data_IF_361961622408
#
_entry.id   IF_361961622408
#
_cell.length_a   1.000
_cell.length_b   1.000
_cell.length_c   1.000
_cell.angle_alpha   90.00
_cell.angle_beta   90.00
_cell.angle_gamma   90.00
#
_symmetry.space_group_name_H-M   'P 1'
#
loop_
_entity.id
_entity.type
_entity.pdbx_description
1 polymer ?
#
# COMPACT_ATOMS: atom_id res chain seq x y z
N UNK A 1 3.67 -11.56 -41.94
CA UNK A 1 3.78 -11.51 -40.46
C UNK A 1 2.63 -10.14 -40.36
N UNK A 2 2.12 -10.00 -39.31
CA UNK A 2 0.71 -9.58 -38.99
C UNK A 2 1.27 -7.85 -38.70
N UNK A 3 1.67 -6.70 -39.57
CA UNK A 3 1.76 -5.43 -39.42
C UNK A 3 0.51 -5.14 -38.06
N UNK A 4 0.54 -4.86 -37.06
CA UNK A 4 0.08 -4.51 -36.07
C UNK A 4 -0.35 -3.12 -36.53
N UNK A 5 -1.37 -2.52 -36.78
CA UNK A 5 -1.75 -1.36 -37.26
C UNK A 5 -1.58 -0.37 -35.51
N UNK A 6 -0.43 0.25 -35.33
CA UNK A 6 -0.24 0.39 -34.29
C UNK A 6 -0.54 2.05 -34.34
N UNK A 7 -1.76 2.38 -33.55
CA UNK A 7 -2.84 3.52 -33.86
C UNK A 7 -1.66 4.46 -32.62
N UNK A 8 -0.53 4.07 -32.41
CA UNK A 8 -0.04 4.72 -31.44
C UNK A 8 1.41 5.44 -31.80
N UNK A 9 1.79 6.50 -31.34
CA UNK A 9 2.94 7.43 -31.59
C UNK A 9 3.98 6.58 -31.20
N UNK A 10 4.19 5.20 -30.52
CA UNK A 10 5.19 4.41 -29.76
C UNK A 10 5.91 3.77 -30.74
N UNK A 11 6.98 3.06 -30.81
CA UNK A 11 7.38 2.14 -31.37
C UNK A 11 7.15 0.93 -30.62
N UNK A 12 6.96 -0.72 -31.06
CA UNK A 12 6.52 -1.40 -30.89
C UNK A 12 7.53 -2.15 -29.30
N UNK A 13 6.69 -2.21 -28.22
CA UNK A 13 8.05 -2.64 -27.29
C UNK A 13 8.25 -4.07 -26.99
N UNK A 14 7.71 -5.04 -28.53
CA UNK A 14 8.19 -6.12 -28.41
C UNK A 14 8.97 -6.25 -29.43
N UNK A 15 10.45 -5.85 -29.64
CA UNK A 15 11.27 -5.41 -29.72
C UNK A 15 12.28 -6.46 -29.35
N UNK A 16 13.59 -6.68 -30.14
CA UNK A 16 14.73 -7.44 -29.27
C UNK A 16 15.33 -6.81 -28.50
N UNK A 17 16.09 -6.78 -27.64
CA UNK A 17 17.16 -6.35 -26.54
C UNK A 17 18.21 -5.70 -27.37
N UNK A 18 19.23 -6.03 -28.16
CA UNK A 18 19.91 -5.27 -29.28
C UNK A 18 19.11 -4.08 -29.94
N UNK A 19 18.03 -4.07 -30.15
CA UNK A 19 17.03 -2.98 -31.15
C UNK A 19 16.65 -1.94 -30.44
N UNK A 20 16.39 -2.60 -28.73
CA UNK A 20 15.95 -1.93 -27.60
C UNK A 20 17.24 -0.35 -27.13
N UNK A 21 18.67 -1.13 -27.16
CA UNK A 21 19.57 -0.67 -26.95
C UNK A 21 20.02 0.30 -28.14
N UNK A 22 19.63 0.57 -29.67
CA UNK A 22 19.66 1.07 -30.74
C UNK A 22 19.62 2.07 -30.40
N UNK A 23 20.55 3.08 -30.86
CA UNK A 23 20.29 4.84 -30.59
C UNK A 23 19.01 5.36 -31.38
N UNK A 24 18.67 4.14 -32.52
CA UNK A 24 17.68 4.64 -33.32
C UNK A 24 16.00 4.47 -32.97
N UNK A 25 16.00 3.18 -32.18
CA UNK A 25 14.84 2.91 -31.03
C UNK A 25 14.50 4.02 -30.31
N UNK A 26 16.18 4.33 -29.58
CA UNK A 26 16.12 5.65 -28.42
C UNK A 26 15.37 7.11 -29.00
N UNK A 27 15.67 7.42 -30.14
CA UNK A 27 15.28 8.46 -31.02
C UNK A 27 13.50 8.35 -31.57
N UNK A 28 13.08 7.15 -31.87
CA UNK A 28 11.98 7.00 -32.04
C UNK A 28 10.91 7.49 -30.83
N UNK A 29 11.50 6.50 -29.60
CA UNK A 29 10.97 6.69 -28.37
C UNK A 29 10.93 7.99 -27.73
N UNK A 30 11.50 8.65 -28.24
CA UNK A 30 12.15 10.57 -27.74
C UNK A 30 10.68 11.22 -28.78
N UNK A 31 10.89 10.83 -29.60
CA UNK A 31 10.05 11.48 -31.07
C UNK A 31 8.74 11.22 -30.50
N UNK A 32 8.29 10.07 -30.04
CA UNK A 32 6.81 9.85 -29.26
C UNK A 32 6.55 10.55 -28.08
N UNK A 33 6.97 10.91 -27.43
CA UNK A 33 7.25 11.28 -26.16
C UNK A 33 6.96 12.74 -26.08
N UNK A 34 7.75 13.01 -27.24
CA UNK A 34 8.09 14.79 -27.74
C UNK A 34 6.34 15.34 -27.84
N UNK A 35 5.96 14.05 -29.16
CA UNK A 35 4.34 14.39 -29.78
C UNK A 35 3.38 14.28 -28.72
N UNK A 36 3.41 13.36 -27.91
CA UNK A 36 2.62 13.31 -26.71
C UNK A 36 2.02 14.02 -25.84
N UNK A 37 3.39 14.79 -25.74
CA UNK A 37 3.50 15.92 -24.65
C UNK A 37 3.23 17.21 -24.91
N UNK A 38 3.89 17.31 -26.26
CA UNK A 38 3.65 18.89 -27.02
C UNK A 38 3.32 18.66 -28.24
N UNK A 39 2.65 17.83 -28.91
CA UNK A 39 2.26 18.28 -30.46
C UNK A 39 1.23 19.41 -30.70
N UNK A 40 1.39 20.69 -31.09
CA UNK A 40 0.51 21.51 -31.27
C UNK A 40 -0.54 21.60 -32.21
N UNK A 41 -0.17 20.38 -33.02
CA UNK A 41 -1.54 19.61 -33.96
C UNK A 41 -3.12 19.94 -33.46
N UNK A 42 -2.89 19.13 -31.86
CA UNK A 42 -4.25 18.76 -31.59
C UNK A 42 -4.55 19.69 -30.36
N UNK A 43 -5.90 19.61 -30.39
CA UNK A 43 -6.78 20.62 -29.16
C UNK A 43 -5.78 20.11 -27.67
N UNK A 44 -5.51 18.77 -27.45
CA UNK A 44 -5.92 17.92 -26.42
C UNK A 44 -4.34 17.58 -26.21
N UNK A 45 -3.30 18.79 -26.26
CA UNK A 45 -2.05 18.60 -25.72
C UNK A 45 -1.81 18.31 -24.55
N UNK A 46 -1.26 17.09 -24.15
CA UNK A 46 -1.49 16.80 -22.92
C UNK A 46 -0.47 17.28 -21.50
N UNK A 47 0.70 18.15 -21.82
CA UNK A 47 1.31 19.05 -21.14
C UNK A 47 0.20 19.92 -20.67
N UNK A 48 -0.53 20.95 -22.05
CA UNK A 48 -1.57 22.08 -21.29
C UNK A 48 -2.38 21.30 -20.99
N UNK A 49 -3.22 20.19 -21.23
CA UNK A 49 -4.63 19.63 -20.36
C UNK A 49 -4.39 18.87 -18.84
N UNK A 50 -3.07 18.72 -18.62
CA UNK A 50 -2.67 18.90 -17.16
C UNK A 50 -2.48 19.83 -16.38
N UNK A 51 -1.92 21.07 -17.06
CA UNK A 51 -1.77 22.32 -16.43
C UNK A 51 -3.67 22.86 -16.35
N UNK A 52 -4.29 22.73 -17.11
CA UNK A 52 -5.36 23.30 -17.24
C UNK A 52 -6.53 22.47 -15.94
N UNK A 53 -6.09 21.59 -15.99
CA UNK A 53 -7.10 20.45 -15.16
C UNK A 53 -5.96 21.05 -13.96
N UNK A 54 -4.84 21.51 -13.31
CA UNK A 54 -4.40 21.39 -12.21
C UNK A 54 -4.50 22.98 -12.04
N UNK A 55 -5.25 24.07 -13.02
CA UNK A 55 -5.51 24.85 -12.48
C UNK A 55 -6.83 25.34 -12.03
N UNK A 56 -7.59 24.10 -13.07
CA UNK A 56 -9.19 24.24 -12.36
C UNK A 56 -9.53 23.41 -11.19
N UNK A 57 -8.67 22.42 -10.63
CA UNK A 57 -8.67 21.24 -9.06
C UNK A 57 -8.02 22.56 -8.64
N UNK A 58 -7.44 23.14 -8.55
CA UNK A 58 -6.87 24.48 -7.43
C UNK A 58 -7.78 25.37 -7.39
N UNK A 59 -8.65 25.92 -8.29
CA UNK A 59 -9.98 26.83 -8.30
C UNK A 59 -10.64 26.65 -7.08
N UNK A 60 -11.32 24.82 -7.82
CA UNK A 60 -12.09 24.47 -6.63
C UNK A 60 -11.54 24.00 -5.07
N UNK A 61 -10.75 24.28 -5.19
CA UNK A 61 -9.86 23.98 -3.46
C UNK A 61 -9.96 25.06 -2.94
N UNK A 62 -10.02 26.27 -3.76
CA UNK A 62 -10.20 28.11 -2.99
C UNK A 62 -11.81 28.14 -3.30
N UNK A 63 -12.40 27.42 -3.58
CA UNK A 63 -13.99 28.08 -3.78
C UNK A 63 -13.81 29.07 -5.32
N UNK A 64 -12.58 29.24 -6.06
CA UNK A 64 -12.52 30.69 -6.70
C UNK A 64 -12.93 30.30 -7.92
N UNK A 65 -14.31 29.37 -8.39
CA UNK A 65 -14.49 28.51 -9.55
C UNK A 65 -15.32 29.84 -10.24
N UNK A 66 -15.26 29.63 -11.96
CA UNK A 66 -16.48 30.44 -12.42
C UNK A 66 -17.35 30.40 -12.18
N UNK A 67 -18.25 31.27 -11.79
CA UNK A 67 -20.01 31.30 -11.33
C UNK A 67 -20.93 31.60 -12.80
N UNK A 68 -20.10 31.82 -13.74
CA UNK A 68 -20.73 31.99 -14.96
C UNK A 68 -21.92 30.98 -15.24
N UNK A 69 -21.37 29.73 -14.64
CA UNK A 69 -22.69 28.69 -14.87
C UNK A 69 -23.69 28.87 -14.12
N UNK A 70 -23.77 29.57 -13.24
CA UNK A 70 -25.03 29.78 -12.10
C UNK A 70 -25.35 30.68 -12.75
N UNK A 71 -24.85 31.87 -13.06
CA UNK A 71 -25.72 33.05 -14.01
C UNK A 71 -26.29 32.98 -14.96
N UNK A 72 -26.10 32.07 -15.83
CA UNK A 72 -25.90 31.29 -17.10
C UNK A 72 -27.94 30.71 -16.86
N UNK A 73 -27.43 30.10 -15.89
CA UNK A 73 -28.54 28.96 -15.14
C UNK A 73 -30.34 30.10 -15.20
N UNK A 74 -29.80 31.09 -14.21
CA UNK A 74 -30.36 32.15 -13.88
C UNK A 74 -30.81 33.15 -14.73
N UNK A 75 -30.14 32.94 -16.08
CA UNK A 75 -30.34 34.28 -17.04
C UNK A 75 -30.89 35.62 -16.80
N UNK A 76 -29.38 36.03 -15.83
CA UNK A 76 -29.11 36.79 -15.83
C UNK A 76 -28.58 38.51 -16.49
N UNK A 77 -29.05 38.13 -17.86
CA UNK A 77 -29.00 39.11 -18.98
C UNK A 77 -29.90 40.17 -18.57
N UNK A 78 -29.19 41.21 -17.79
CA UNK A 78 -29.25 42.65 -17.21
C UNK A 78 -30.37 43.41 -16.78
N UNK A 79 -31.06 42.14 -16.08
CA UNK A 79 -31.60 42.33 -14.66
C UNK A 79 -31.17 42.53 -13.26
N UNK A 80 -31.19 43.95 -12.92
CA UNK A 80 -30.79 44.39 -11.51
C UNK A 80 -30.99 44.12 -10.20
N UNK A 81 -31.99 43.15 -10.36
CA UNK A 81 -32.51 42.42 -9.14
C UNK A 81 -31.82 41.88 -8.60
N UNK A 82 -30.46 40.96 -8.95
CA UNK A 82 -29.64 40.21 -8.46
C UNK A 82 -28.27 40.47 -8.07
N UNK A 83 -27.89 42.23 -7.88
CA UNK A 83 -26.90 42.67 -7.98
C UNK A 83 -25.92 42.77 -6.43
N UNK A 84 -27.33 42.22 -5.70
CA UNK A 84 -27.20 42.22 -4.17
C UNK A 84 -26.81 40.74 -3.68
N UNK A 85 -26.67 39.43 -4.37
CA UNK A 85 -26.43 38.13 -4.46
C UNK A 85 -25.05 38.15 -4.28
N UNK A 86 -24.04 37.81 -2.53
CA UNK A 86 -23.06 36.84 -3.38
C UNK A 86 -22.67 35.58 -3.55
N UNK A 87 -21.91 35.86 -4.66
CA UNK A 87 -22.08 34.87 -5.56
C UNK A 87 -20.94 33.76 -5.56
N UNK A 88 -20.00 33.75 -4.52
CA UNK A 88 -18.92 33.42 -4.09
C UNK A 88 -19.36 31.66 -3.86
N UNK A 89 -18.50 30.98 -4.20
CA UNK A 89 -18.51 29.35 -3.72
C UNK A 89 -18.23 28.98 -2.61
N UNK A 90 -18.57 28.75 -1.60
CA UNK A 90 -18.49 28.52 -0.02
C UNK A 90 -17.41 27.46 -0.55
N UNK A 91 -15.69 27.36 0.27
CA UNK A 91 -14.85 26.01 0.14
C UNK A 91 -15.53 25.06 0.94
N UNK A 92 -15.67 23.90 0.81
CA UNK A 92 -16.75 23.03 1.76
C UNK A 92 -14.96 21.69 1.47
N UNK A 93 -14.43 21.89 0.76
CA UNK A 93 -13.36 20.60 0.59
C UNK A 93 -12.27 20.65 1.92
N UNK A 94 -11.66 21.70 2.60
CA UNK A 94 -10.88 21.71 3.73
C UNK A 94 -11.45 21.29 4.70
N UNK A 95 -13.01 21.09 4.93
CA UNK A 95 -13.70 20.76 5.43
C UNK A 95 -13.98 18.77 5.56
N UNK A 96 -14.15 18.71 4.65
CA UNK A 96 -14.00 17.02 3.91
C UNK A 96 -12.62 16.47 3.98
N UNK A 97 -11.59 17.05 4.16
CA UNK A 97 -10.08 16.58 4.29
C UNK A 97 -10.34 15.79 5.60
N UNK A 98 -10.47 17.13 6.52
CA UNK A 98 -10.32 16.67 8.25
C UNK A 98 -11.33 15.76 8.42
N UNK A 99 -12.38 15.83 7.96
CA UNK A 99 -13.18 14.47 8.15
C UNK A 99 -12.51 12.91 8.08
N UNK A 100 -12.21 13.43 6.64
CA UNK A 100 -11.42 11.69 5.83
C UNK A 100 -10.06 11.33 6.80
N UNK A 101 -9.28 12.36 6.63
CA UNK A 101 -7.59 12.22 7.17
C UNK A 101 -8.08 11.61 8.81
N UNK A 102 -9.24 12.02 9.51
CA UNK A 102 -9.41 11.42 11.01
C UNK A 102 -10.23 10.20 10.87
N UNK A 103 -10.79 9.85 9.45
CA UNK A 103 -11.80 8.52 8.84
C UNK A 103 -10.40 7.14 8.84
N UNK A 104 -9.18 7.97 8.34
CA UNK A 104 -8.49 7.08 7.99
C UNK A 104 -7.29 6.79 8.84
N UNK A 105 -7.12 7.82 9.78
CA UNK A 105 -6.14 7.92 10.97
C UNK A 105 -6.64 6.74 11.90
N UNK A 106 -7.62 6.49 12.56
CA UNK A 106 -8.44 5.19 12.72
C UNK A 106 -7.99 3.77 12.37
N UNK A 107 -7.82 3.92 11.04
CA UNK A 107 -7.63 2.55 10.18
C UNK A 107 -6.31 2.38 9.85
N UNK A 108 -5.42 2.31 10.64
CA UNK A 108 -3.74 1.45 10.04
C UNK A 108 -4.03 0.31 10.39
N UNK A 109 -4.32 0.10 8.58
CA UNK A 109 -3.94 -0.96 8.22
C UNK A 109 -2.70 -1.39 8.57
N UNK A 110 -2.73 -3.07 9.62
CA UNK A 110 -1.36 -3.38 10.16
C UNK A 110 -1.21 -4.74 9.42
N UNK A 111 -0.39 -4.54 8.66
CA UNK A 111 0.14 -5.20 7.06
C UNK A 111 0.67 -6.44 7.92
N UNK A 112 -0.41 -7.23 8.05
CA UNK A 112 0.59 -8.91 8.64
C UNK A 112 0.93 -9.37 7.45
N UNK A 113 2.01 -9.39 6.87
CA UNK A 113 2.97 -10.16 6.12
C UNK A 113 3.54 -11.69 6.99
N UNK A 114 2.87 -12.52 6.75
CA UNK A 114 3.51 -13.63 7.28
C UNK A 114 3.64 -14.95 6.41
N UNK A 115 5.34 -15.07 6.10
CA UNK A 115 5.94 -16.42 5.13
C UNK A 115 5.31 -17.47 6.24
N UNK A 116 4.35 -18.46 5.26
CA UNK A 116 4.06 -19.74 5.54
C UNK A 116 5.03 -20.55 4.80
N UNK A 117 6.23 -20.68 5.22
CA UNK A 117 7.13 -21.94 4.88
C UNK A 117 6.76 -23.36 5.87
N UNK A 118 6.08 -24.51 5.13
CA UNK A 118 5.58 -25.53 5.90
C UNK A 118 6.56 -26.12 6.93
N UNK A 119 7.68 -26.04 6.01
CA UNK A 119 8.84 -26.77 6.85
C UNK A 119 9.57 -25.46 8.57
N UNK A 120 9.05 -24.14 8.33
CA UNK A 120 8.94 -23.30 9.89
C UNK A 120 7.60 -23.38 10.59
N UNK A 121 6.92 -23.57 9.93
CA UNK A 121 5.87 -23.63 10.93
C UNK A 121 5.89 -25.51 11.48
N UNK A 122 6.36 -25.66 10.58
CA UNK A 122 6.18 -27.43 11.72
C UNK A 122 7.21 -27.79 12.83
N UNK A 123 8.38 -27.07 12.57
CA UNK A 123 9.41 -26.82 13.53
C UNK A 123 8.79 -26.09 14.68
N UNK A 124 8.21 -25.03 14.44
CA UNK A 124 7.50 -24.27 15.03
C UNK A 124 6.25 -24.94 16.32
N UNK A 125 5.30 -25.67 15.59
CA UNK A 125 4.70 -26.73 16.11
C UNK A 125 5.25 -27.47 17.06
N UNK A 126 6.21 -29.03 16.56
CA UNK A 126 7.36 -29.31 17.53
C UNK A 126 7.70 -28.97 18.53
N UNK A 127 8.47 -27.67 18.54
CA UNK A 127 9.04 -26.94 19.46
C UNK A 127 7.76 -26.89 20.88
N UNK A 128 6.47 -26.10 20.06
CA UNK A 128 5.47 -25.37 21.30
C UNK A 128 4.83 -27.15 21.88
N UNK A 129 4.88 -28.26 20.91
CA UNK A 129 4.43 -29.61 21.83
C UNK A 129 5.33 -29.71 22.46
N UNK A 130 6.33 -29.47 22.60
CA UNK A 130 7.31 -30.75 23.50
C UNK A 130 7.57 -29.68 24.96
N UNK A 131 7.44 -28.00 24.77
CA UNK A 131 6.50 -27.67 25.86
C UNK A 131 5.59 -27.59 26.77
N UNK A 132 4.75 -27.72 26.05
CA UNK A 132 3.20 -28.15 26.41
C UNK A 132 3.42 -29.53 27.36
N UNK A 133 4.17 -30.56 26.55
CA UNK A 133 4.09 -32.02 26.72
C UNK A 133 4.99 -31.45 28.38
N UNK A 134 6.06 -31.01 28.43
CA UNK A 134 6.48 -30.55 29.96
C UNK A 134 6.14 -30.07 30.97
N UNK A 135 5.20 -29.19 30.33
CA UNK A 135 4.37 -28.36 31.58
C UNK A 135 3.29 -29.41 31.69
N UNK A 136 2.76 -30.25 31.04
CA UNK A 136 1.66 -31.35 31.34
C UNK A 136 2.33 -32.69 32.34
N UNK A 137 3.35 -32.76 32.26
CA UNK A 137 4.11 -33.78 32.69
C UNK A 137 5.48 -33.33 33.91
N UNK A 138 5.39 -32.06 34.44
CA UNK A 138 5.98 -31.72 35.54
C UNK A 138 6.05 -32.87 36.87
N UNK A 139 4.33 -33.05 37.48
CA UNK A 139 3.94 -33.81 38.48
C UNK A 139 4.60 -35.30 38.58
N UNK A 140 4.76 -35.47 36.86
CA UNK A 140 4.74 -37.00 36.73
C UNK A 140 6.53 -37.00 36.45
N UNK A 141 7.38 -35.99 35.87
CA UNK A 141 8.44 -35.79 35.74
C UNK A 141 9.59 -35.52 37.26
N UNK A 142 8.91 -34.75 38.24
CA UNK A 142 9.15 -35.19 39.94
C UNK A 142 8.88 -36.05 40.42
N UNK A 143 8.08 -36.69 40.38
CA UNK A 143 7.76 -38.03 41.00
C UNK A 143 8.52 -39.09 40.22
N UNK A 144 8.98 -38.77 38.71
CA UNK A 144 9.98 -40.21 38.47
C UNK A 144 11.28 -39.78 39.07
N UNK A 145 11.87 -38.75 38.81
CA UNK A 145 13.15 -38.35 39.57
C UNK A 145 13.10 -38.21 40.51
N UNK A 146 12.44 -38.12 41.87
CA UNK A 146 12.47 -38.36 43.29
C UNK A 146 12.27 -40.48 43.50
N UNK A 147 11.74 -41.09 42.67
CA UNK A 147 11.25 -42.17 42.65
C UNK A 147 12.24 -43.42 41.92
N UNK A 148 13.23 -43.12 40.88
CA UNK A 148 13.30 -43.49 40.19
C UNK A 148 15.08 -42.79 39.77
N UNK A 149 15.32 -41.60 39.91
CA UNK A 149 16.59 -40.91 39.50
C UNK A 149 17.15 -41.21 37.99
N UNK A 150 15.69 -40.71 37.19
CA UNK A 150 15.71 -40.78 35.76
C UNK A 150 14.99 -39.29 35.55
N UNK A 151 16.08 -38.60 34.84
CA UNK A 151 15.26 -37.25 34.44
C UNK A 151 14.65 -37.54 33.11
N UNK A 152 13.21 -37.34 32.92
CA UNK A 152 12.38 -37.00 31.73
C UNK A 152 12.20 -35.34 31.35
N UNK A 153 12.89 -34.74 31.55
CA UNK A 153 12.72 -33.38 31.17
C UNK A 153 12.99 -33.14 30.08
N UNK A 154 12.47 -32.73 29.15
CA UNK A 154 13.43 -32.15 27.54
C UNK A 154 13.86 -30.84 27.62
N UNK A 155 13.52 -29.96 28.12
CA UNK A 155 14.10 -28.01 29.05
C UNK A 155 14.57 -28.29 30.24
N UNK A 156 15.40 -27.11 30.05
CA UNK A 156 15.39 -27.10 31.57
C UNK A 156 14.81 -26.27 32.51
N UNK A 157 14.62 -26.70 34.17
CA UNK A 157 13.02 -26.21 34.78
C UNK A 157 12.92 -24.79 34.62
N UNK A 158 14.44 -23.79 34.95
CA UNK A 158 14.33 -22.59 34.50
C UNK A 158 13.62 -21.28 33.49
N UNK A 159 13.58 -22.34 32.73
CA UNK A 159 12.94 -22.27 31.24
C UNK A 159 11.71 -22.04 31.34
N UNK A 160 11.08 -23.09 31.75
CA UNK A 160 9.51 -23.69 31.69
C UNK A 160 8.76 -22.55 32.23
N UNK A 161 8.04 -22.26 31.04
CA UNK A 161 6.42 -21.33 31.38
C UNK A 161 5.94 -21.50 32.37
N UNK A 162 5.02 -20.89 33.19
CA UNK A 162 3.98 -21.77 34.09
C UNK A 162 2.72 -21.21 33.82
N UNK A 163 2.22 -20.43 32.59
CA UNK A 163 1.52 -19.93 32.42
C UNK A 163 1.11 -19.71 30.62
N UNK A 164 0.15 -19.71 30.26
CA UNK A 164 -0.34 -19.72 28.55
C UNK A 164 0.42 -18.58 27.91
N UNK A 165 -0.20 -17.42 28.19
CA UNK A 165 0.57 -15.92 28.24
C UNK A 165 2.33 -15.85 28.29
N UNK A 166 2.75 -16.41 29.20
CA UNK A 166 4.50 -16.73 29.29
C UNK A 166 4.87 -18.10 28.01
N UNK A 167 3.76 -18.93 27.86
CA UNK A 167 4.23 -19.56 26.41
C UNK A 167 4.43 -18.90 25.54
N UNK A 168 3.38 -17.32 25.36
CA UNK A 168 3.44 -17.33 23.89
C UNK A 168 4.09 -16.14 24.15
N UNK A 169 4.49 -15.72 25.23
CA UNK A 169 5.70 -14.28 25.22
C UNK A 169 7.16 -15.16 24.80
N UNK A 170 7.38 -16.30 25.69
CA UNK A 170 8.40 -17.31 25.56
C UNK A 170 8.71 -17.66 23.88
N UNK A 171 7.77 -18.20 23.45
CA UNK A 171 7.53 -18.39 21.92
C UNK A 171 7.99 -17.07 20.85
N UNK A 172 7.67 -15.99 21.25
CA UNK A 172 7.72 -14.67 20.64
C UNK A 172 9.72 -14.33 20.70
N UNK A 173 9.92 -14.34 22.07
CA UNK A 173 11.11 -14.13 22.30
C UNK A 173 12.81 -14.74 21.86
N UNK A 174 12.23 -15.75 22.22
CA UNK A 174 13.40 -16.95 22.02
C UNK A 174 12.83 -18.19 21.15
N UNK A 175 11.69 -18.15 20.19
CA UNK A 175 11.88 -19.45 18.95
C UNK A 175 12.28 -17.94 18.03
N UNK A 176 13.71 -17.82 17.90
CA UNK A 176 14.21 -17.11 16.40
C UNK A 176 13.92 -18.45 15.52
N UNK A 177 13.84 -18.67 14.26
CA UNK A 177 13.72 -19.55 13.56
C UNK A 177 15.24 -18.91 12.59
N UNK A 178 15.98 -19.69 12.42
CA UNK A 178 17.38 -19.20 12.06
C UNK A 178 17.32 -18.80 10.51
N UNK A 179 16.47 -19.51 9.57
CA UNK A 179 16.28 -18.36 8.10
C UNK A 179 15.65 -17.10 8.79
N UNK A 180 15.47 -16.37 9.62
CA UNK A 180 14.65 -15.25 10.29
C UNK A 180 16.13 -14.14 10.78
N UNK A 181 16.46 -14.82 11.46
CA UNK A 181 18.01 -14.38 11.78
C UNK A 181 19.35 -14.00 10.49
N UNK A 182 18.62 -15.06 9.13
CA UNK A 182 19.90 -14.81 8.35
C UNK A 182 19.46 -13.50 6.88
N UNK A 183 17.91 -13.12 7.34
CA UNK A 183 17.77 -11.40 6.78
C UNK A 183 17.96 -10.65 7.59
N UNK A 184 18.28 -10.57 9.09
CA UNK A 184 18.49 -9.40 9.36
C UNK A 184 19.68 -8.74 8.73
#
# INVERSE_FOLDING_TARGET
MAESVTRSYFPSQVVSDLEKISYDYGMKVAKAIESEWFDDSYSNQRYQSNELNFHRLRLYARGEQSIQKYKDELSINGDLSYLNLDWKPVPIIPKFVDIVVNGIAERTYDVKAYSQDPAGVKKRTEYMDAILADMRTKELTDFTEEAFGVNLKSFDEAELPENEDELALHMQLEYKQAVEIAEE
#
